data_IF_585113158305
#
_entry.id   IF_585113158305
#
_cell.length_a   1.000
_cell.length_b   1.000
_cell.length_c   1.000
_cell.angle_alpha   90.00
_cell.angle_beta   90.00
_cell.angle_gamma   90.00
#
_symmetry.space_group_name_H-M   'P 1'
#
loop_
_entity.id
_entity.type
_entity.pdbx_description
1 polymer ?
#
# COMPACT_ATOMS: atom_id res chain seq x y z
N UNK A 1 -17.66 21.18 3.96
CA UNK A 1 -17.16 19.77 4.27
C UNK A 1 -16.54 19.85 4.96
N UNK A 2 -16.75 18.70 5.93
CA UNK A 2 -15.42 19.13 7.09
C UNK A 2 -14.96 17.40 7.44
N UNK A 3 -15.83 16.42 7.03
CA UNK A 3 -15.58 14.77 6.96
C UNK A 3 -15.57 14.66 5.53
N UNK A 4 -15.34 13.44 5.32
CA UNK A 4 -14.81 12.47 4.37
C UNK A 4 -14.18 11.76 3.98
N UNK A 5 -14.53 10.59 3.76
CA UNK A 5 -13.33 9.38 3.33
C UNK A 5 -13.04 8.62 1.67
N UNK A 6 -12.41 8.82 1.06
CA UNK A 6 -11.69 8.32 0.19
C UNK A 6 -10.66 7.27 -0.34
N UNK A 7 -10.53 6.78 -1.40
CA UNK A 7 -9.71 6.19 -2.07
C UNK A 7 -8.20 6.65 -2.45
N UNK A 8 -6.71 6.41 -2.18
CA UNK A 8 -6.29 7.04 -2.43
C UNK A 8 -6.20 8.07 -3.92
N UNK A 9 -7.07 7.70 -5.09
CA UNK A 9 -7.46 8.24 -6.24
C UNK A 9 -8.09 9.48 -5.73
N UNK A 10 -9.27 9.65 -4.69
CA UNK A 10 -9.84 10.50 -4.45
C UNK A 10 -8.68 11.61 -4.41
N UNK A 11 -8.01 11.14 -3.21
CA UNK A 11 -6.91 12.57 -2.36
C UNK A 11 -5.89 12.81 -3.98
N UNK A 12 -5.59 12.03 -4.46
CA UNK A 12 -4.68 12.39 -6.12
C UNK A 12 -5.27 13.46 -6.41
N UNK A 13 -6.64 13.42 -7.04
CA UNK A 13 -7.27 14.38 -7.73
C UNK A 13 -7.39 15.26 -7.18
N UNK A 14 -7.79 15.50 -5.81
CA UNK A 14 -7.97 16.70 -5.03
C UNK A 14 -6.76 17.63 -5.08
N UNK A 15 -5.10 16.79 -4.76
CA UNK A 15 -3.91 17.57 -4.64
C UNK A 15 -4.02 17.60 -6.39
N UNK A 16 -4.21 17.25 -7.59
CA UNK A 16 -3.65 17.82 -8.30
C UNK A 16 -4.98 18.78 -9.44
N UNK A 17 -6.07 18.72 -8.48
CA UNK A 17 -6.92 20.00 -8.69
C UNK A 17 -6.00 21.20 -9.08
N UNK A 18 -6.65 22.03 -10.01
CA UNK A 18 -6.38 24.01 -10.52
C UNK A 18 -6.48 24.51 -9.38
N UNK A 19 -5.33 25.31 -8.96
CA UNK A 19 -5.62 25.79 -7.57
C UNK A 19 -6.71 26.69 -7.48
N UNK A 20 -7.41 27.19 -8.43
CA UNK A 20 -8.99 28.02 -8.37
C UNK A 20 -9.95 27.08 -7.97
N UNK A 21 -9.84 25.96 -7.78
CA UNK A 21 -11.06 24.52 -7.09
C UNK A 21 -10.60 24.37 -5.81
N UNK A 22 -9.52 24.50 -5.68
CA UNK A 22 -8.94 24.27 -3.93
C UNK A 22 -9.06 26.03 -3.23
N UNK A 23 -9.19 26.85 -3.92
CA UNK A 23 -9.52 28.24 -3.13
C UNK A 23 -11.11 28.14 -1.90
N UNK A 24 -11.00 28.66 -1.14
CA UNK A 24 -11.88 28.92 -0.69
C UNK A 24 -12.10 27.68 0.64
N UNK A 25 -11.49 27.14 0.85
CA UNK A 25 -11.12 25.83 1.74
C UNK A 25 -10.25 26.53 3.19
N UNK A 26 -11.28 27.29 3.88
CA UNK A 26 -10.13 27.83 5.18
C UNK A 26 -10.62 27.17 6.99
N UNK A 27 -11.35 26.04 6.70
CA UNK A 27 -11.57 25.32 7.87
C UNK A 27 -10.73 23.89 7.74
N UNK A 28 -10.21 23.58 8.69
CA UNK A 28 -9.66 21.87 8.65
C UNK A 28 -10.42 21.14 8.56
N UNK A 29 -10.04 19.96 7.70
CA UNK A 29 -10.64 18.72 6.29
C UNK A 29 -10.08 17.48 7.01
N UNK A 30 -11.33 16.81 8.15
CA UNK A 30 -11.09 15.75 7.99
C UNK A 30 -11.25 14.21 7.33
N UNK A 31 -10.05 13.42 6.96
CA UNK A 31 -10.53 12.39 5.78
C UNK A 31 -9.84 11.65 5.88
N UNK A 32 -10.42 10.39 6.17
CA UNK A 32 -10.17 8.66 5.75
C UNK A 32 -9.45 8.44 4.56
N UNK A 33 -8.55 7.86 4.64
CA UNK A 33 -7.97 6.94 3.43
C UNK A 33 -7.66 5.40 3.67
N UNK A 34 -8.68 4.78 2.61
CA UNK A 34 -8.85 3.23 2.83
C UNK A 34 -8.81 2.73 1.23
N UNK A 35 -8.80 1.33 1.16
CA UNK A 35 -8.88 0.96 0.01
C UNK A 35 -7.68 0.56 -0.86
N UNK A 36 -6.49 1.54 -0.55
CA UNK A 36 -5.09 0.76 -0.62
C UNK A 36 -4.43 1.67 -0.01
N UNK A 37 -3.04 0.68 0.04
CA UNK A 37 -1.92 1.67 1.25
C UNK A 37 -1.87 3.24 0.67
N UNK A 38 -1.73 4.21 0.85
CA UNK A 38 -1.75 5.52 0.45
C UNK A 38 -0.10 5.50 -0.13
N UNK A 39 0.17 6.26 -1.06
CA UNK A 39 1.54 6.16 -1.20
C UNK A 39 1.70 7.90 -0.31
N UNK A 40 3.36 8.18 0.25
CA UNK A 40 3.58 9.36 1.50
C UNK A 40 3.46 9.84 0.71
N UNK A 41 3.88 10.39 -0.97
CA UNK A 41 3.61 11.60 -1.21
C UNK A 41 1.82 11.98 -1.57
N UNK A 42 1.35 10.99 -1.20
CA UNK A 42 -0.12 11.89 -0.98
C UNK A 42 -0.67 11.70 0.14
N UNK A 43 -0.01 11.27 1.02
CA UNK A 43 -0.07 11.66 2.58
C UNK A 43 0.15 13.14 2.80
N UNK A 44 1.33 13.57 2.52
CA UNK A 44 2.31 14.73 2.42
C UNK A 44 1.31 15.78 1.30
N UNK A 45 1.18 15.44 0.38
CA UNK A 45 0.06 16.43 -0.42
C UNK A 45 -0.82 17.34 0.39
N UNK A 46 -1.71 15.82 0.93
CA UNK A 46 -2.93 16.18 1.38
C UNK A 46 -2.55 16.90 3.06
N UNK A 47 -1.96 16.97 3.77
CA UNK A 47 -1.30 17.46 4.58
C UNK A 47 -1.08 18.92 4.45
N UNK A 48 -0.23 19.15 3.32
CA UNK A 48 0.58 20.53 2.84
C UNK A 48 -0.73 21.49 2.55
N UNK A 49 -2.56 20.87 2.46
CA UNK A 49 -3.21 21.44 1.61
C UNK A 49 -4.18 21.87 3.06
N UNK A 50 -3.68 21.51 4.43
CA UNK A 50 -4.57 21.41 5.61
C UNK A 50 -5.14 20.27 5.66
N UNK A 51 -5.28 19.46 5.14
CA UNK A 51 -6.53 18.25 5.80
C UNK A 51 -5.96 17.25 6.64
N UNK A 52 -6.67 17.00 7.81
CA UNK A 52 -6.06 16.43 8.88
C UNK A 52 -6.60 14.59 8.26
N UNK A 53 -5.47 14.13 7.68
CA UNK A 53 -5.23 12.59 6.89
C UNK A 53 -5.67 11.50 7.99
N UNK A 54 -6.17 10.27 8.19
CA UNK A 54 -6.08 9.15 8.86
C UNK A 54 -6.22 7.89 8.26
N UNK A 55 -5.01 7.37 7.97
CA UNK A 55 -4.98 6.06 7.46
C UNK A 55 -5.75 5.05 7.98
N UNK A 56 -6.94 4.39 7.53
CA UNK A 56 -7.57 3.10 7.82
C UNK A 56 -7.55 1.83 6.98
N UNK A 57 -7.12 0.69 7.54
CA UNK A 57 -7.02 -0.56 7.17
C UNK A 57 -8.40 -1.67 7.18
N UNK A 58 -8.99 -2.20 6.14
CA UNK A 58 -9.65 -3.43 6.86
C UNK A 58 -10.42 -3.56 4.84
N UNK A 59 -10.89 -4.60 5.61
CA UNK A 59 -10.61 -5.71 3.68
C UNK A 59 -13.03 -5.61 3.64
N UNK A 60 -13.21 -6.21 3.08
CA UNK A 60 -14.71 -6.81 2.88
C UNK A 60 -14.85 -7.86 3.90
N UNK A 61 -13.94 -8.78 4.37
CA UNK A 61 -14.10 -9.69 5.07
C UNK A 61 -13.95 -9.54 6.54
N UNK A 62 -13.94 -8.15 6.95
CA UNK A 62 -13.65 -7.62 8.19
C UNK A 62 -14.83 -6.85 8.48
N UNK A 63 -15.75 -5.92 7.34
CA UNK A 63 -16.45 -5.21 7.22
C UNK A 63 -16.62 -4.02 7.44
N UNK A 64 -15.65 -3.52 7.06
CA UNK A 64 -14.94 -2.25 7.11
C UNK A 64 -13.86 -2.09 7.46
N UNK A 65 -13.49 -0.77 8.47
CA UNK A 65 -11.50 -0.72 9.02
C UNK A 65 -11.83 -1.56 10.33
N UNK A 66 -10.18 -2.33 10.33
CA UNK A 66 -10.50 -3.14 11.25
C UNK A 66 -8.62 -2.66 12.09
N UNK A 67 -8.34 -1.60 11.07
CA UNK A 67 -7.09 -0.82 11.60
C UNK A 67 -6.96 0.52 11.29
N UNK A 68 -6.53 1.14 12.24
CA UNK A 68 -6.59 2.54 12.21
C UNK A 68 -5.02 3.36 12.77
N UNK A 69 -4.65 4.30 11.85
CA UNK A 69 -3.81 4.62 12.04
C UNK A 69 -3.47 6.01 13.04
N UNK A 70 -4.29 5.99 14.81
CA UNK A 70 -4.72 6.37 15.59
C UNK A 70 -3.70 7.73 15.99
N UNK A 71 -3.56 8.91 15.82
CA UNK A 71 -2.48 9.66 16.21
C UNK A 71 -2.33 10.18 17.42
N UNK A 72 -1.28 9.97 17.57
CA UNK A 72 -0.51 10.60 19.16
C UNK A 72 -0.43 12.26 18.99
N UNK A 73 -1.07 12.86 20.28
CA UNK A 73 -0.72 14.60 20.47
C UNK A 73 0.82 15.20 20.08
N UNK A 74 1.59 14.19 20.62
CA UNK A 74 3.09 14.59 20.05
C UNK A 74 3.17 14.82 18.52
N UNK A 75 2.27 14.28 17.66
CA UNK A 75 3.05 13.90 16.25
C UNK A 75 2.49 15.71 15.34
N UNK A 76 1.31 16.44 16.19
CA UNK A 76 1.34 17.81 15.78
C UNK A 76 2.87 18.24 15.10
N UNK A 77 3.77 18.03 16.34
CA UNK A 77 4.90 18.95 16.53
C UNK A 77 6.26 18.32 15.68
N UNK A 78 5.87 17.31 14.85
CA UNK A 78 6.48 16.71 14.05
C UNK A 78 6.69 17.10 12.77
N UNK A 79 7.54 17.55 11.85
CA UNK A 79 8.15 17.77 10.43
C UNK A 79 6.99 17.04 9.38
N UNK A 80 6.71 17.51 8.42
CA UNK A 80 5.53 16.68 7.49
C UNK A 80 5.64 15.42 7.10
N UNK A 81 7.48 15.56 6.68
CA UNK A 81 7.91 13.70 6.31
C UNK A 81 7.62 12.93 7.71
N UNK A 82 8.04 13.33 9.03
CA UNK A 82 7.90 12.23 9.85
C UNK A 82 6.52 12.18 10.15
N UNK A 83 5.97 13.13 10.06
CA UNK A 83 4.03 12.61 10.61
C UNK A 83 3.44 12.13 8.96
N UNK A 84 3.98 12.17 7.32
CA UNK A 84 3.68 11.23 6.59
C UNK A 84 3.93 10.18 6.33
N UNK A 85 5.29 9.19 7.28
CA UNK A 85 5.91 8.28 7.24
C UNK A 85 5.36 7.59 8.67
N UNK A 86 4.56 8.09 9.80
CA UNK A 86 4.13 7.73 10.84
C UNK A 86 2.32 7.58 9.93
N UNK A 87 1.60 8.73 9.57
CA UNK A 87 0.48 8.34 8.76
C UNK A 87 0.33 7.07 7.65
N UNK A 88 1.31 6.96 7.01
CA UNK A 88 1.54 5.40 6.01
C UNK A 88 1.12 4.14 6.49
N UNK A 89 1.14 3.81 8.07
CA UNK A 89 1.03 2.98 8.41
C UNK A 89 -0.60 2.67 8.86
N UNK A 90 -0.65 1.51 8.87
CA UNK A 90 -1.82 0.96 8.83
C UNK A 90 -2.47 1.13 10.33
N UNK A 91 -1.33 1.27 11.42
CA UNK A 91 -1.85 1.30 12.97
C UNK A 91 -2.09 1.10 13.69
N UNK A 92 -3.11 1.06 14.38
CA UNK A 92 -3.46 -0.02 15.73
C UNK A 92 -4.63 -0.72 15.51
N UNK A 93 -5.14 -1.94 16.32
CA UNK A 93 -6.31 -2.10 16.27
C UNK A 93 -7.66 -1.39 16.34
N UNK A 94 -8.51 -1.33 15.47
CA UNK A 94 -9.93 -0.44 16.06
C UNK A 94 -10.52 -0.99 16.82
N UNK A 95 -11.56 0.04 17.25
CA UNK A 95 -12.13 -0.40 18.90
C UNK A 95 -13.03 -1.43 18.67
N UNK A 96 -13.55 -1.67 17.46
CA UNK A 96 -14.33 -2.80 17.44
C UNK A 96 -14.28 -4.20 17.19
N UNK A 97 -12.94 -4.55 16.72
CA UNK A 97 -12.19 -5.43 16.30
C UNK A 97 -11.55 -5.71 17.35
N UNK A 98 -11.72 -7.05 18.02
CA UNK A 98 -11.36 -8.24 19.36
C UNK A 98 -9.65 -8.14 19.70
N UNK A 99 -9.28 -9.11 18.00
CA UNK A 99 -8.16 -9.02 18.04
C UNK A 99 -7.08 -8.76 16.52
N UNK A 100 -6.13 -8.19 16.78
CA UNK A 100 -5.27 -7.86 15.42
C UNK A 100 -4.13 -8.14 16.03
N UNK A 101 -2.79 -8.72 15.28
CA UNK A 101 -1.42 -9.00 15.57
C UNK A 101 -0.96 -9.16 13.93
N UNK A 102 0.25 -9.61 14.21
CA UNK A 102 1.38 -9.99 12.77
C UNK A 102 1.82 -11.26 13.50
N UNK A 103 1.77 -12.21 12.77
CA UNK A 103 1.69 -13.81 13.06
C UNK A 103 2.39 -14.53 11.90
N UNK A 104 3.85 -15.06 12.11
CA UNK A 104 3.92 -15.93 11.19
C UNK A 104 3.19 -17.22 10.83
N UNK A 105 2.67 -17.22 9.83
CA UNK A 105 1.53 -17.72 9.33
C UNK A 105 1.47 -19.71 8.95
N UNK A 106 2.64 -20.07 9.35
CA UNK A 106 3.01 -21.33 9.41
C UNK A 106 3.15 -22.26 10.76
N UNK A 107 3.71 -21.11 12.32
CA UNK A 107 3.70 -21.56 13.52
C UNK A 107 2.66 -20.79 14.23
N UNK A 108 2.17 -20.08 13.77
CA UNK A 108 0.69 -18.89 14.82
C UNK A 108 1.10 -18.36 15.60
N UNK A 109 3.00 -17.99 15.89
CA UNK A 109 3.59 -17.07 16.73
C UNK A 109 3.34 -16.20 16.21
N UNK A 110 3.54 -14.96 17.50
CA UNK A 110 2.98 -13.87 17.09
C UNK A 110 4.53 -12.88 16.58
N UNK A 111 4.89 -12.34 15.90
CA UNK A 111 6.19 -11.72 15.51
C UNK A 111 6.75 -11.21 16.18
N UNK A 112 8.23 -10.71 16.19
CA UNK A 112 8.66 -9.50 17.29
C UNK A 112 8.68 -8.64 16.75
N UNK A 113 8.19 -7.55 17.98
CA UNK A 113 7.89 -5.97 17.65
C UNK A 113 9.05 -5.01 17.47
N UNK A 114 9.87 -6.12 16.33
CA UNK A 114 11.26 -4.98 15.90
C UNK A 114 10.94 -3.86 14.65
N UNK A 115 10.02 -4.19 13.86
CA UNK A 115 9.57 -3.24 12.63
C UNK A 115 10.54 -4.15 11.93
N UNK A 116 11.02 -5.19 11.35
CA UNK A 116 11.84 -5.93 10.48
C UNK A 116 11.09 -7.22 10.22
N UNK A 117 10.64 -8.37 11.60
CA UNK A 117 10.15 -9.56 11.45
C UNK A 117 8.90 -9.17 10.67
N UNK A 118 8.56 -9.91 9.21
CA UNK A 118 7.20 -9.87 8.75
C UNK A 118 6.85 -11.45 9.15
N UNK A 119 5.43 -10.93 9.31
CA UNK A 119 4.33 -11.88 9.21
C UNK A 119 3.17 -11.62 8.69
N UNK A 120 2.26 -11.98 8.60
CA UNK A 120 0.71 -12.14 8.03
C UNK A 120 -0.05 -11.01 9.14
N UNK A 121 -0.62 -10.03 8.65
CA UNK A 121 -1.61 -9.41 9.72
C UNK A 121 -2.84 -10.00 10.03
N UNK A 122 -3.38 -10.64 10.76
CA UNK A 122 -4.66 -11.59 11.27
C UNK A 122 -5.47 -10.92 12.21
N UNK A 123 -6.88 -11.07 11.72
CA UNK A 123 -7.89 -10.67 12.56
C UNK A 123 -8.75 -11.68 13.07
N UNK A 124 -9.00 -11.04 13.93
CA UNK A 124 -10.59 -12.50 15.09
C UNK A 124 -11.03 -11.52 16.01
N UNK A 125 -12.53 -11.65 15.75
CA UNK A 125 -13.53 -10.49 16.22
C UNK A 125 -15.02 -10.62 15.42
N UNK A 126 -15.67 -10.23 15.59
CA UNK A 126 -17.35 -9.84 15.55
C UNK A 126 -17.54 -9.16 14.26
N UNK A 127 -16.49 -8.26 13.73
CA UNK A 127 -16.73 -7.58 12.73
C UNK A 127 -16.08 -8.43 11.94
N UNK A 128 -15.18 -9.40 11.89
CA UNK A 128 -15.11 -10.52 10.98
C UNK A 128 -15.85 -11.73 10.31
N UNK A 129 -15.73 -11.78 8.67
CA UNK A 129 -17.08 -12.40 8.09
C UNK A 129 -16.69 -13.75 9.03
N UNK A 130 -18.15 -14.39 8.63
CA UNK A 130 -18.56 -16.04 8.70
C UNK A 130 -17.95 -16.93 8.08
N UNK A 131 -17.39 -16.50 6.77
CA UNK A 131 -17.02 -17.13 5.70
C UNK A 131 -17.23 -17.01 4.34
N UNK A 132 -16.48 -17.41 3.84
CA UNK A 132 -17.00 -16.95 2.08
C UNK A 132 -18.02 -17.97 1.61
N UNK A 133 -18.90 -17.37 0.95
CA UNK A 133 -20.81 -17.93 0.52
C UNK A 133 -20.53 -19.39 -0.68
N UNK A 134 -20.58 -20.33 0.16
CA UNK A 134 -21.00 -21.32 -0.85
C UNK A 134 -19.47 -22.12 -0.55
N UNK A 135 -18.19 -22.01 0.14
CA UNK A 135 -16.82 -22.00 0.11
C UNK A 135 -16.34 -22.48 0.71
N UNK A 136 -17.10 -23.53 1.61
CA UNK A 136 -16.19 -23.90 2.65
C UNK A 136 -14.91 -24.07 3.06
N UNK A 137 -13.61 -24.88 2.16
CA UNK A 137 -12.76 -24.96 1.81
C UNK A 137 -12.04 -23.45 2.19
N UNK A 138 -12.10 -22.94 0.95
CA UNK A 138 -11.54 -21.19 1.21
C UNK A 138 -12.02 -20.90 2.48
N UNK A 139 -13.27 -21.12 3.65
CA UNK A 139 -13.19 -20.64 4.44
C UNK A 139 -12.67 -21.39 5.88
N UNK A 140 -12.18 -22.70 5.52
CA UNK A 140 -11.35 -23.79 6.30
C UNK A 140 -9.93 -22.73 6.40
N UNK A 141 -9.54 -22.49 5.19
CA UNK A 141 -8.08 -22.09 4.95
C UNK A 141 -7.95 -20.68 5.39
N UNK A 142 -9.22 -19.81 4.92
CA UNK A 142 -8.98 -18.55 5.58
C UNK A 142 -9.12 -18.23 7.33
N UNK A 143 -9.51 -19.56 8.11
CA UNK A 143 -9.65 -19.56 9.55
C UNK A 143 -8.58 -20.16 10.27
N UNK A 144 -7.55 -20.70 9.49
CA UNK A 144 -6.80 -21.71 10.41
C UNK A 144 -6.28 -21.45 11.60
N UNK A 145 -6.09 -21.80 12.62
CA UNK A 145 -5.37 -21.27 13.67
C UNK A 145 -6.49 -20.71 14.55
N UNK A 146 -7.51 -20.44 13.99
CA UNK A 146 -8.80 -19.39 14.69
C UNK A 146 -8.72 -17.74 14.81
N UNK A 147 -7.73 -17.64 13.71
CA UNK A 147 -7.64 -16.10 12.96
C UNK A 147 -7.85 -16.28 11.69
N UNK A 148 -8.68 -15.22 11.37
CA UNK A 148 -8.54 -14.91 9.82
C UNK A 148 -7.27 -14.46 9.05
N UNK A 149 -6.82 -15.06 8.40
CA UNK A 149 -5.74 -14.65 7.30
C UNK A 149 -6.14 -13.89 6.41
N UNK A 150 -5.41 -12.21 6.46
CA UNK A 150 -5.77 -11.62 5.78
C UNK A 150 -5.07 -11.78 4.07
N UNK A 151 -4.04 -12.23 4.19
CA UNK A 151 -3.14 -12.65 2.96
C UNK A 151 -2.10 -11.33 2.79
N UNK A 152 -1.93 -9.61 3.77
CA UNK A 152 -1.37 -8.88 3.99
C UNK A 152 0.14 -9.53 4.68
N UNK A 153 1.14 -8.84 4.19
CA UNK A 153 2.26 -9.39 5.16
C UNK A 153 2.71 -7.68 5.47
N UNK A 154 2.86 -7.73 6.79
CA UNK A 154 3.07 -6.83 7.77
C UNK A 154 4.31 -7.27 8.74
N UNK A 155 4.65 -5.93 9.55
CA UNK A 155 5.66 -5.87 10.65
C UNK A 155 4.63 -5.26 11.68
N UNK A 156 5.22 -5.98 12.70
CA UNK A 156 5.09 -5.33 14.80
C UNK A 156 5.99 -4.06 14.68
N UNK A 157 5.69 -3.00 15.45
CA UNK A 157 6.58 -1.96 15.17
C UNK A 157 7.07 -1.52 17.03
N UNK A 158 8.03 -1.33 17.18
CA UNK A 158 7.91 -1.02 19.00
C UNK A 158 7.13 -0.38 19.54
N UNK A 159 6.55 0.66 18.87
CA UNK A 159 5.41 1.55 19.38
C UNK A 159 3.87 0.41 19.37
N UNK A 160 3.38 -0.32 18.92
CA UNK A 160 2.79 -1.18 18.75
C UNK A 160 1.98 -1.01 17.50
N UNK A 161 1.93 -0.32 16.62
CA UNK A 161 1.70 0.35 14.97
C UNK A 161 2.07 -1.06 14.48
N UNK A 162 1.05 -1.56 13.24
CA UNK A 162 0.92 -2.39 12.37
C UNK A 162 1.45 -1.66 10.98
N UNK A 163 2.57 -2.09 9.97
CA UNK A 163 3.20 -1.53 8.96
C UNK A 163 2.70 -2.78 7.77
N UNK A 164 2.11 -2.42 7.12
CA UNK A 164 1.64 -3.77 5.62
C UNK A 164 3.01 -2.95 4.96
N UNK A 165 3.60 -4.56 4.96
CA UNK A 165 5.17 -4.40 3.45
C UNK A 165 4.36 -4.57 2.27
N UNK A 166 3.35 -5.65 2.07
CA UNK A 166 2.90 -6.25 0.46
C UNK A 166 1.83 -7.15 1.23
N UNK A 167 1.35 -7.70 -0.32
CA UNK A 167 0.77 -8.53 -0.15
C UNK A 167 1.33 -10.01 -0.46
N UNK A 168 1.19 -11.08 0.45
CA UNK A 168 2.08 -12.24 -0.08
C UNK A 168 2.32 -12.81 -1.35
N UNK A 169 0.78 -12.39 -2.27
CA UNK A 169 0.90 -12.81 -3.63
C UNK A 169 1.68 -11.69 -4.19
N UNK A 170 1.66 -10.35 -4.04
CA UNK A 170 2.83 -9.56 -5.10
C UNK A 170 3.90 -8.98 -4.54
N UNK A 171 4.35 -10.28 -3.21
CA UNK A 171 6.06 -9.86 -3.20
C UNK A 171 6.74 -10.60 -4.23
N UNK A 172 7.69 -9.75 -4.67
CA UNK A 172 8.82 -10.67 -5.30
C UNK A 172 9.88 -10.80 -5.14
N UNK A 173 10.04 -12.42 -5.83
CA UNK A 173 10.97 -12.78 -5.02
C UNK A 173 12.78 -12.95 -6.12
N UNK A 174 13.53 -12.24 -5.69
CA UNK A 174 14.33 -11.86 -6.72
C UNK A 174 16.06 -12.30 -6.18
N UNK A 175 16.63 -13.49 -6.44
CA UNK A 175 17.48 -13.89 -6.38
C UNK A 175 17.45 -14.54 -4.67
N UNK A 176 16.09 -14.98 -4.02
CA UNK A 176 16.25 -15.24 -2.80
C UNK A 176 16.11 -14.33 -2.18
N UNK A 177 16.01 -12.64 -2.22
CA UNK A 177 15.47 -11.41 -1.45
C UNK A 177 13.87 -11.00 -1.68
N UNK A 178 13.34 -10.90 -0.87
CA UNK A 178 12.02 -10.50 -0.71
C UNK A 178 12.09 -8.73 -1.15
N UNK A 179 11.88 -8.58 -2.38
CA UNK A 179 10.81 -6.76 -2.31
C UNK A 179 9.72 -6.99 -2.85
N UNK A 180 9.45 -5.83 -1.52
CA UNK A 180 8.06 -5.28 -1.79
C UNK A 180 7.37 -4.50 -2.78
N UNK A 181 6.63 -4.93 -3.50
CA UNK A 181 6.15 -4.27 -4.48
C UNK A 181 5.54 -2.76 -4.57
N UNK A 182 5.12 -2.69 -2.54
CA UNK A 182 4.54 -1.19 -2.66
C UNK A 182 5.67 -0.29 -1.94
N UNK A 183 7.12 -1.01 -1.46
CA UNK A 183 8.64 0.01 -1.27
C UNK A 183 8.90 0.79 -2.36
N UNK A 184 8.94 0.01 -3.47
CA UNK A 184 9.34 0.40 -4.79
C UNK A 184 8.05 1.22 -5.54
N UNK A 185 7.16 0.76 -5.77
CA UNK A 185 6.22 1.93 -5.92
C UNK A 185 5.86 3.36 -5.06
N UNK A 186 6.63 3.54 -4.09
CA UNK A 186 6.53 4.48 -2.98
C UNK A 186 7.55 5.51 -3.65
N UNK A 187 8.96 4.36 -4.00
CA UNK A 187 10.05 5.44 -4.38
C UNK A 187 9.25 5.54 -5.90
N UNK A 188 8.60 5.29 -6.78
CA UNK A 188 8.31 5.82 -8.11
C UNK A 188 7.11 7.08 -7.80
N UNK A 189 6.38 7.39 -7.13
CA UNK A 189 5.09 8.44 -6.81
C UNK A 189 6.34 9.55 -6.24
N UNK A 190 7.58 9.27 -5.85
CA UNK A 190 8.24 10.42 -5.12
C UNK A 190 8.82 11.17 -6.93
N UNK A 191 8.80 10.74 -7.65
CA UNK A 191 9.19 11.13 -9.04
C UNK A 191 7.73 12.33 -10.15
N UNK A 192 8.76 13.47 -9.94
CA UNK A 192 7.60 14.91 -10.35
C UNK A 192 6.54 14.28 -11.47
N UNK A 193 7.45 13.42 -12.34
CA UNK A 193 6.44 13.16 -13.54
C UNK A 193 5.20 12.21 -13.65
N UNK A 194 5.43 11.16 -12.48
CA UNK A 194 4.94 9.79 -12.32
C UNK A 194 3.27 10.56 -11.89
N UNK A 195 2.05 9.86 -11.65
CA UNK A 195 0.90 10.35 -11.41
C UNK A 195 0.42 8.76 -11.04
N UNK A 196 0.58 7.97 -11.66
CA UNK A 196 -0.01 6.41 -10.74
C UNK A 196 1.42 5.48 -11.19
N UNK A 197 1.73 4.53 -10.66
CA UNK A 197 2.63 3.57 -10.54
C UNK A 197 2.48 2.11 -9.75
N UNK A 198 2.61 0.88 -10.70
CA UNK A 198 2.34 -0.60 -9.96
C UNK A 198 3.43 -0.87 -10.48
N UNK A 199 3.45 -1.73 -9.22
CA UNK A 199 5.05 -3.35 -9.30
C UNK A 199 4.29 -4.11 -9.33
N UNK A 200 5.41 -4.89 -10.25
CA UNK A 200 4.83 -6.97 -10.18
C UNK A 200 5.86 -7.39 -11.00
N UNK A 201 6.11 -8.45 -10.34
CA UNK A 201 7.26 -9.64 -10.79
C UNK A 201 7.18 -9.65 -12.06
N UNK A 202 8.59 -9.95 -13.00
CA UNK A 202 8.34 -10.38 -14.08
C UNK A 202 9.52 -11.45 -13.72
N UNK A 203 9.21 -12.57 -14.57
CA UNK A 203 9.96 -13.59 -14.65
C UNK A 203 11.58 -13.27 -14.93
N UNK A 204 12.51 -13.60 -14.65
CA UNK A 204 13.63 -13.73 -15.00
C UNK A 204 14.76 -15.03 -14.94
N UNK A 205 15.28 -15.41 -16.19
CA UNK A 205 16.46 -16.22 -15.96
C UNK A 205 17.56 -16.59 -14.92
N UNK A 206 17.94 -15.62 -14.74
CA UNK A 206 18.88 -15.32 -13.61
C UNK A 206 18.66 -14.98 -12.28
N UNK A 207 17.50 -14.63 -11.82
CA UNK A 207 16.90 -13.84 -10.50
C UNK A 207 15.75 -14.88 -10.33
N UNK A 208 15.44 -15.87 -11.37
CA UNK A 208 13.73 -15.88 -11.08
C UNK A 208 12.27 -14.88 -11.12
N UNK A 209 12.69 -13.87 -10.43
CA UNK A 209 11.91 -12.84 -10.65
C UNK A 209 12.65 -12.02 -10.54
N UNK A 210 12.15 -10.42 -10.87
CA UNK A 210 12.70 -9.02 -10.97
C UNK A 210 11.47 -8.31 -11.40
N UNK A 211 11.69 -7.06 -10.17
CA UNK A 211 10.91 -5.75 -10.41
C UNK A 211 10.44 -5.29 -11.47
N UNK A 212 9.01 -5.17 -11.93
CA UNK A 212 8.53 -4.27 -13.25
C UNK A 212 7.59 -3.42 -12.46
N UNK A 213 7.88 -2.20 -13.27
CA UNK A 213 7.35 -1.20 -13.42
C UNK A 213 6.09 -0.34 -14.05
N UNK A 214 4.96 -0.63 -14.11
CA UNK A 214 4.07 0.12 -14.80
C UNK A 214 3.90 1.31 -14.33
N UNK A 215 3.71 2.46 -15.03
CA UNK A 215 3.96 3.63 -14.46
C UNK A 215 3.03 4.67 -15.95
N UNK A 216 2.44 5.31 -14.83
CA UNK A 216 1.62 6.17 -15.88
C UNK A 216 2.07 7.86 -15.51
N UNK A 217 1.95 8.34 -16.45
CA UNK A 217 2.84 9.72 -16.63
C UNK A 217 1.63 11.00 -16.54
N UNK A 218 1.78 11.82 -15.51
CA UNK A 218 1.06 13.11 -15.22
C UNK A 218 1.00 13.57 -17.05
N UNK A 219 -0.66 14.36 -17.05
CA UNK A 219 -0.66 14.67 -18.58
C UNK A 219 0.47 16.07 -18.60
N UNK A 220 0.91 15.58 -20.00
CA UNK A 220 2.20 16.81 -20.61
C UNK A 220 3.65 16.40 -20.13
N UNK A 221 3.69 15.52 -19.17
CA UNK A 221 5.01 14.74 -18.89
C UNK A 221 5.63 14.27 -20.03
N UNK A 222 6.99 13.82 -19.82
CA UNK A 222 7.86 12.95 -20.47
C UNK A 222 8.77 12.43 -19.57
N UNK A 223 9.49 11.21 -19.75
CA UNK A 223 10.03 10.61 -18.63
C UNK A 223 10.35 9.35 -19.30
N UNK A 224 11.40 8.88 -19.53
CA UNK A 224 12.13 7.63 -20.29
C UNK A 224 12.15 6.93 -19.18
N UNK A 225 12.68 5.87 -19.62
CA UNK A 225 12.53 4.28 -18.49
C UNK A 225 13.89 4.18 -17.97
N UNK A 226 15.02 5.23 -18.34
CA UNK A 226 16.56 5.16 -17.80
C UNK A 226 16.31 6.11 -16.42
N UNK A 227 15.40 7.41 -16.82
CA UNK A 227 15.58 8.34 -15.84
C UNK A 227 14.63 8.27 -14.96
N UNK A 228 13.20 7.05 -14.83
CA UNK A 228 12.85 6.65 -13.75
C UNK A 228 13.62 5.53 -13.12
N UNK A 229 14.33 4.71 -13.58
CA UNK A 229 15.34 3.78 -13.35
C UNK A 229 16.35 4.39 -12.42
N UNK A 230 16.70 5.70 -12.62
CA UNK A 230 17.88 6.56 -11.96
C UNK A 230 17.44 7.23 -10.80
N UNK A 231 16.47 7.72 -11.11
CA UNK A 231 15.39 8.04 -10.07
C UNK A 231 15.32 6.83 -8.60
N UNK A 232 14.64 5.82 -9.16
CA UNK A 232 14.89 4.73 -8.14
C UNK A 232 16.34 4.36 -7.14
N UNK A 233 16.91 4.20 -7.94
CA UNK A 233 18.78 3.49 -7.66
C UNK A 233 19.13 4.40 -7.01
N UNK A 234 18.83 6.34 -6.66
CA UNK A 234 18.50 6.87 -5.65
C UNK A 234 18.06 7.06 -4.23
N UNK A 235 16.94 6.14 -4.53
CA UNK A 235 16.63 5.82 -3.38
C UNK A 235 16.01 4.52 -2.67
N UNK A 236 16.41 3.29 -3.44
CA UNK A 236 16.29 2.28 -3.29
C UNK A 236 17.89 1.39 -3.28
N UNK A 237 17.39 0.38 -2.67
CA UNK A 237 18.35 -0.74 -2.57
C UNK A 237 18.84 -1.32 -3.87
N UNK A 238 19.81 -1.36 -4.67
CA UNK A 238 19.91 -2.27 -6.01
C UNK A 238 19.32 -2.96 -5.85
N UNK A 239 19.27 -4.26 -6.08
CA UNK A 239 18.51 -5.48 -6.02
C UNK A 239 16.99 -5.10 -6.03
N UNK A 240 16.31 -3.72 -5.48
CA UNK A 240 15.19 -3.82 -5.46
C UNK A 240 14.61 -2.94 -6.51
N UNK A 241 15.90 -2.06 -7.65
CA UNK A 241 15.35 -1.27 -8.72
C UNK A 241 14.69 -2.40 -9.56
N UNK A 242 13.66 -1.12 -10.21
CA UNK A 242 13.06 -2.11 -11.34
C UNK A 242 13.77 -2.17 -12.69
N UNK A 243 13.94 -3.56 -13.21
CA UNK A 243 14.55 -4.41 -14.48
C UNK A 243 14.53 -3.45 -15.77
N UNK A 244 12.94 -3.06 -15.63
CA UNK A 244 11.37 -2.89 -16.67
C UNK A 244 10.86 -2.07 -16.29
N UNK A 245 10.38 -0.58 -16.91
CA UNK A 245 9.80 0.16 -16.70
C UNK A 245 8.77 0.35 -18.31
N UNK A 246 7.00 0.03 -17.74
CA UNK A 246 6.55 0.42 -19.21
C UNK A 246 5.44 1.25 -18.61
N UNK A 247 5.65 2.75 -19.97
CA UNK A 247 4.68 3.47 -19.47
C UNK A 247 3.32 3.18 -20.59
N UNK A 248 1.86 3.28 -19.30
CA UNK A 248 0.72 2.74 -19.88
C UNK A 248 -0.30 3.65 -19.17
N UNK A 249 -1.23 3.38 -19.24
CA UNK A 249 -2.42 4.06 -18.75
C UNK A 249 -3.15 2.84 -17.83
N UNK A 250 -2.74 2.78 -16.32
CA UNK A 250 -2.81 1.48 -15.40
C UNK A 250 -4.38 0.86 -15.36
N UNK A 251 -4.47 -0.12 -15.43
CA UNK A 251 -5.83 -1.26 -15.23
C UNK A 251 -6.71 -0.79 -13.64
N UNK A 252 -7.35 -0.20 -13.63
CA UNK A 252 -8.27 0.47 -12.50
C UNK A 252 -10.14 -0.18 -11.81
N UNK A 253 -10.01 -1.00 -11.55
CA UNK A 253 -11.54 -1.18 -10.84
C UNK A 253 -12.42 0.10 -10.59
N UNK A 254 -13.52 0.55 -10.65
CA UNK A 254 -14.25 1.36 -10.67
C UNK A 254 -14.31 1.88 -9.13
N UNK A 255 -13.62 1.50 -8.70
CA UNK A 255 -13.17 2.46 -7.24
C UNK A 255 -11.72 3.05 -7.30
N UNK A 256 -10.81 2.64 -7.92
CA UNK A 256 -9.70 3.42 -8.24
C UNK A 256 -8.63 2.41 -8.10
N UNK A 257 -9.05 1.22 -7.44
CA UNK A 257 -7.79 0.14 -7.19
C UNK A 257 -7.36 0.18 -8.93
N UNK A 258 -5.63 -0.22 -8.47
CA UNK A 258 -4.80 -0.84 -9.74
C UNK A 258 -5.39 -2.59 -9.77
N UNK A 259 -5.64 -3.21 -10.80
CA UNK A 259 -5.59 -4.24 -10.85
C UNK A 259 -4.51 -5.08 -11.50
N UNK A 260 -3.06 -5.30 -10.42
CA UNK A 260 -2.01 -5.80 -10.66
C UNK A 260 -1.95 -7.38 -11.41
N UNK A 261 -3.34 -7.99 -10.76
CA UNK A 261 -2.80 -9.48 -11.83
C UNK A 261 -3.34 -9.15 -13.54
N UNK A 262 -3.90 -7.93 -14.09
CA UNK A 262 -3.32 -7.80 -15.26
C UNK A 262 -2.20 -7.53 -15.52
N UNK A 263 -1.63 -7.17 -14.64
CA UNK A 263 -0.26 -6.54 -15.36
C UNK A 263 0.57 -7.56 -15.24
N UNK A 264 0.43 -8.33 -14.00
CA UNK A 264 1.41 -9.71 -14.04
C UNK A 264 1.27 -10.54 -15.62
N UNK A 265 0.21 -10.59 -15.80
CA UNK A 265 0.12 -10.85 -17.04
C UNK A 265 1.04 -10.17 -18.48
N UNK A 266 0.78 -9.24 -18.28
CA UNK A 266 1.50 -8.13 -19.64
C UNK A 266 3.12 -8.66 -19.31
N UNK A 267 3.22 -8.31 -17.76
CA UNK A 267 5.14 -8.71 -17.74
C UNK A 267 5.40 -10.17 -18.07
N UNK A 268 4.19 -11.15 -17.61
CA UNK A 268 5.04 -12.41 -17.78
C UNK A 268 4.85 -12.69 -19.49
N UNK A 269 3.86 -12.23 -20.20
CA UNK A 269 4.18 -12.42 -22.12
C UNK A 269 5.27 -11.12 -22.63
N UNK A 270 5.61 -9.96 -22.16
CA UNK A 270 6.36 -9.14 -22.43
C UNK A 270 7.95 -10.24 -21.69
N UNK A 271 8.40 -10.70 -21.25
CA UNK A 271 9.20 -11.78 -20.68
C UNK A 271 9.67 -12.58 -21.35
N UNK A 272 8.37 -13.41 -22.15
CA UNK A 272 7.92 -14.49 -23.04
C UNK A 272 8.63 -14.06 -24.64
N UNK A 273 9.07 -12.52 -24.82
CA UNK A 273 9.66 -12.56 -26.42
C UNK A 273 10.65 -11.77 -26.29
N UNK A 274 11.43 -11.72 -25.20
CA UNK A 274 12.83 -11.30 -24.57
C UNK A 274 13.81 -12.24 -24.86
#
# INVERSE_FOLDING_TARGET
VTHYCGAPIVHLTLINAPATMKSGIEQQVHCFVAGAAPPAAVIEGMERMGFDITHVYGLTETDGPAAVCAKHGGWADLGVGARTERNGRQGVRYTVEEGMTVMDPDTMAEVPWDGETMGEIMFRGNITMKGYLKNPAATAEAFAGGWFHSGDLAVLQPDGYVKIKDRSKDVIISGGENISSLEVEDALYRHPAVVAAAVVAQPDAKWGETPCAFVELKPGAVATEDEIIAHCRGLLARFKVPKKVVFDVLPKTSTGKIQKFLLRERAKSAAAIS
#
